data_IF_249708947997
#
_entry.id   IF_249708947997
#
_cell.length_a   1.000
_cell.length_b   1.000
_cell.length_c   1.000
_cell.angle_alpha   90.00
_cell.angle_beta   90.00
_cell.angle_gamma   90.00
#
_symmetry.space_group_name_H-M   'P 1'
#
loop_
_entity.id
_entity.type
_entity.pdbx_description
1 polymer ?
#
# COMPACT_ATOMS: atom_id res chain seq x y z
N UNK A 1 4.44 16.51 10.18
CA UNK A 1 3.37 16.63 10.67
C UNK A 1 1.95 16.23 10.14
N UNK A 2 1.81 16.91 8.91
CA UNK A 2 0.29 16.92 8.24
C UNK A 2 0.04 15.40 7.96
N UNK A 3 0.63 14.61 7.03
CA UNK A 3 0.60 13.61 6.67
C UNK A 3 -0.23 12.49 7.23
N UNK A 4 0.86 12.89 8.50
CA UNK A 4 -0.31 11.67 10.09
C UNK A 4 -1.49 12.11 9.92
N UNK A 5 -1.56 13.07 9.96
CA UNK A 5 -3.26 13.68 10.15
C UNK A 5 -4.35 13.54 9.10
N UNK A 6 -4.16 13.29 7.63
CA UNK A 6 -3.94 12.90 6.59
C UNK A 6 -4.55 11.45 6.48
N UNK A 7 -3.32 10.76 7.14
CA UNK A 7 -3.43 9.01 7.26
C UNK A 7 -4.72 8.56 8.26
N UNK A 8 -4.51 9.27 9.55
CA UNK A 8 -5.49 9.35 10.28
C UNK A 8 -7.33 9.34 10.10
N UNK A 9 -7.01 10.19 9.40
CA UNK A 9 -8.53 10.98 8.81
C UNK A 9 -8.95 9.73 7.74
N UNK A 10 -8.26 9.32 6.77
CA UNK A 10 -8.28 8.17 5.40
C UNK A 10 -8.59 6.72 6.40
N UNK A 11 -8.17 6.36 7.33
CA UNK A 11 -8.03 5.32 7.89
C UNK A 11 -9.83 5.35 9.17
N UNK A 12 -9.59 6.41 9.29
CA UNK A 12 -11.24 6.87 9.95
C UNK A 12 -12.66 6.73 8.89
N UNK A 13 -12.29 7.12 8.00
CA UNK A 13 -13.27 7.26 7.14
C UNK A 13 -13.62 5.76 6.42
N UNK A 14 -12.53 4.80 6.27
CA UNK A 14 -12.35 3.61 5.59
C UNK A 14 -13.14 2.76 7.09
N UNK A 15 -13.49 2.86 8.57
CA UNK A 15 -13.14 2.45 9.56
C UNK A 15 -15.35 2.89 9.65
N UNK A 16 -15.00 4.31 9.68
CA UNK A 16 -16.62 4.80 9.38
C UNK A 16 -17.45 3.62 8.15
N UNK A 17 -16.57 3.68 6.89
CA UNK A 17 -17.77 3.13 6.05
C UNK A 17 -17.91 1.70 6.28
N UNK A 18 -16.85 1.14 7.23
CA UNK A 18 -17.58 -0.37 8.23
C UNK A 18 -18.46 -0.32 9.45
N UNK A 19 -17.91 0.46 10.18
CA UNK A 19 -18.89 0.47 11.06
C UNK A 19 -18.86 2.29 11.35
N UNK A 20 -19.93 2.79 11.40
CA UNK A 20 -20.57 4.19 11.11
C UNK A 20 -20.75 4.54 12.89
N UNK A 21 -21.14 3.72 13.33
CA UNK A 21 -21.91 3.93 14.61
C UNK A 21 -20.24 4.04 15.99
N UNK A 22 -19.82 2.73 15.83
CA UNK A 22 -18.27 2.58 16.03
C UNK A 22 -17.48 4.30 16.37
N UNK A 23 -17.28 4.50 15.11
CA UNK A 23 -16.52 5.46 14.46
C UNK A 23 -16.60 6.76 15.03
N UNK A 24 -18.25 7.04 15.09
CA UNK A 24 -18.71 8.07 15.44
C UNK A 24 -18.72 7.88 17.14
N UNK A 25 -18.73 7.59 18.15
CA UNK A 25 -18.51 7.41 19.22
C UNK A 25 -17.19 7.36 19.69
N UNK A 26 -16.33 6.81 18.89
CA UNK A 26 -15.23 6.94 19.32
C UNK A 26 -14.18 8.52 18.54
N UNK A 27 -14.41 8.91 17.45
CA UNK A 27 -13.98 9.93 16.93
C UNK A 27 -15.33 11.29 16.84
N UNK A 28 -16.13 11.61 17.58
CA UNK A 28 -17.40 12.41 17.17
C UNK A 28 -17.33 13.80 16.42
N UNK A 29 -16.08 14.26 16.04
CA UNK A 29 -15.48 15.38 15.17
C UNK A 29 -15.26 15.06 14.19
N UNK A 30 -14.59 13.56 13.55
CA UNK A 30 -14.39 13.01 12.64
C UNK A 30 -15.60 13.57 11.34
N UNK A 31 -17.09 13.21 11.43
CA UNK A 31 -17.52 13.76 10.25
C UNK A 31 -17.11 15.45 9.89
N UNK A 32 -16.84 15.78 10.63
CA UNK A 32 -17.05 18.18 10.88
C UNK A 32 -15.58 17.90 10.19
N UNK A 33 -14.58 17.11 10.71
CA UNK A 33 -13.16 17.78 10.30
C UNK A 33 -12.73 17.04 9.02
N UNK A 34 -13.27 15.58 8.36
CA UNK A 34 -13.29 15.14 7.47
C UNK A 34 -12.94 15.93 5.94
N UNK A 35 -13.75 16.59 5.92
CA UNK A 35 -13.98 17.59 4.54
C UNK A 35 -12.72 17.87 4.64
N UNK A 36 -12.08 19.08 5.46
CA UNK A 36 -11.21 20.31 5.78
C UNK A 36 -9.94 19.55 5.49
N UNK A 37 -9.66 18.05 6.20
CA UNK A 37 -8.44 17.70 6.23
C UNK A 37 -8.21 16.98 4.64
N UNK A 38 -9.23 16.54 4.11
CA UNK A 38 -9.51 16.37 2.52
C UNK A 38 -8.66 17.33 1.65
N UNK A 39 -9.53 18.25 2.14
CA UNK A 39 -8.90 19.84 1.43
C UNK A 39 -7.30 19.94 1.40
N UNK A 40 -7.34 20.30 2.33
CA UNK A 40 -5.74 20.39 2.95
C UNK A 40 -4.90 19.43 2.22
N UNK A 41 -4.91 18.27 2.28
CA UNK A 41 -4.34 17.13 2.02
C UNK A 41 -4.31 17.39 0.08
N UNK A 42 -6.00 17.52 -1.11
CA UNK A 42 -5.87 18.12 -2.02
C UNK A 42 -4.87 19.11 -2.58
N UNK A 43 -5.02 20.10 -1.60
CA UNK A 43 -4.59 21.63 -2.37
C UNK A 43 -3.16 21.35 -1.87
N UNK A 44 -2.49 20.59 -1.18
CA UNK A 44 -0.99 20.60 -0.88
C UNK A 44 -0.29 19.84 -1.99
N UNK A 45 -0.98 18.93 -2.65
CA UNK A 45 -0.72 18.31 -3.77
C UNK A 45 -0.46 19.16 -4.96
N UNK A 46 -1.62 19.57 -5.43
CA UNK A 46 -1.79 20.42 -6.13
C UNK A 46 -0.24 21.25 -6.48
N UNK A 47 -0.47 22.77 -5.34
CA UNK A 47 0.92 22.87 -5.13
C UNK A 47 1.76 22.10 -5.22
N UNK A 48 2.34 20.92 -4.40
CA UNK A 48 3.55 20.49 -5.31
C UNK A 48 3.77 20.34 -6.61
N UNK A 49 2.56 19.57 -6.98
CA UNK A 49 2.93 18.97 -8.81
C UNK A 49 2.90 20.49 -9.26
N UNK A 50 2.66 21.60 -8.81
CA UNK A 50 2.67 22.79 -10.04
C UNK A 50 3.96 23.07 -9.97
N UNK A 51 4.34 22.97 -8.70
CA UNK A 51 6.05 23.13 -8.56
C UNK A 51 6.64 22.40 -9.28
N UNK A 52 6.72 21.25 -9.27
CA UNK A 52 7.16 20.10 -10.13
C UNK A 52 7.38 20.39 -11.66
N UNK A 53 6.40 20.98 -12.29
CA UNK A 53 5.99 21.36 -13.24
C UNK A 53 6.87 22.20 -13.99
N UNK A 54 7.47 23.59 -12.99
CA UNK A 54 8.03 24.39 -13.26
C UNK A 54 9.43 24.18 -13.07
N UNK A 55 9.71 23.37 -11.81
CA UNK A 55 11.01 23.28 -11.03
C UNK A 55 11.23 21.92 -10.76
N UNK A 56 11.28 21.11 -12.16
CA UNK A 56 11.73 19.81 -12.25
C UNK A 56 12.85 19.13 -11.05
N UNK A 57 12.63 18.46 -10.63
CA UNK A 57 13.41 17.42 -9.81
C UNK A 57 13.64 16.08 -9.93
N UNK A 58 15.00 15.46 -9.27
CA UNK A 58 15.04 13.97 -9.33
C UNK A 58 13.81 13.60 -8.31
N UNK A 59 12.77 13.11 -8.52
CA UNK A 59 12.20 12.91 -7.55
C UNK A 59 10.17 12.23 -8.38
N UNK A 60 9.90 11.28 -8.00
CA UNK A 60 9.16 10.73 -8.65
C UNK A 60 7.68 11.67 -8.34
N UNK A 61 7.40 12.59 -8.21
CA UNK A 61 6.26 13.62 -8.02
C UNK A 61 6.97 14.49 -8.98
N UNK A 62 8.26 14.76 -9.47
CA UNK A 62 8.45 15.16 -11.07
C UNK A 62 7.98 14.10 -12.04
N UNK A 63 8.43 12.83 -12.17
CA UNK A 63 8.10 12.11 -13.26
C UNK A 63 6.54 11.65 -13.22
N UNK A 64 5.59 12.16 -12.14
CA UNK A 64 4.22 12.05 -12.24
C UNK A 64 3.37 13.46 -12.90
N UNK A 65 4.09 14.53 -12.16
CA UNK A 65 3.61 15.93 -12.68
C UNK A 65 3.95 15.90 -14.29
N UNK A 66 4.74 15.98 -14.66
CA UNK A 66 5.51 15.87 -16.38
C UNK A 66 5.04 14.93 -17.04
N UNK A 67 4.54 13.54 -16.71
CA UNK A 67 3.66 12.60 -17.49
C UNK A 67 3.10 13.33 -18.22
N UNK A 68 2.63 12.49 -19.61
CA UNK A 68 2.11 12.48 -21.09
C UNK A 68 0.96 11.31 -21.20
N UNK A 69 -0.01 11.89 -21.40
CA UNK A 69 -1.16 10.89 -22.25
C UNK A 69 -1.66 11.18 -23.67
N UNK A 70 -1.09 10.34 -24.51
CA UNK A 70 -1.46 11.37 -25.79
C UNK A 70 -0.31 12.73 -26.51
N UNK A 71 0.47 12.88 -25.67
CA UNK A 71 0.98 13.98 -25.92
C UNK A 71 0.82 15.40 -25.07
N UNK A 72 -0.15 14.99 -24.38
CA UNK A 72 -0.87 16.19 -23.31
C UNK A 72 -0.11 15.63 -21.92
N UNK A 73 -0.02 16.85 -21.12
CA UNK A 73 0.33 16.57 -19.88
C UNK A 73 -0.96 15.99 -19.03
N UNK A 74 -0.99 15.22 -18.23
CA UNK A 74 -1.98 14.37 -17.28
C UNK A 74 -2.74 15.45 -16.93
N UNK A 75 -4.29 15.75 -16.89
CA UNK A 75 -5.06 16.64 -16.34
C UNK A 75 -4.95 16.10 -14.94
N UNK A 76 -5.42 17.53 -14.04
CA UNK A 76 -5.35 17.57 -12.38
C UNK A 76 -6.48 16.48 -11.89
N UNK A 77 -7.09 15.60 -12.52
CA UNK A 77 -7.99 14.67 -11.49
C UNK A 77 -7.00 13.41 -11.32
N UNK A 78 -6.27 13.32 -12.93
CA UNK A 78 -5.15 11.82 -12.74
C UNK A 78 -3.99 12.67 -11.91
N UNK A 79 -3.40 13.50 -11.39
CA UNK A 79 -2.67 14.05 -10.51
C UNK A 79 -2.75 13.85 -9.05
N UNK A 80 -4.33 14.34 -8.64
CA UNK A 80 -4.96 14.26 -7.62
C UNK A 80 -4.98 12.72 -6.87
N UNK A 81 -5.11 11.80 -7.99
CA UNK A 81 -5.41 10.32 -7.42
C UNK A 81 -4.34 9.84 -7.61
N UNK A 82 -3.42 10.09 -8.53
CA UNK A 82 -1.81 9.61 -8.13
C UNK A 82 -1.11 10.78 -6.45
N UNK A 83 -1.29 11.43 -6.47
CA UNK A 83 -0.75 11.97 -5.01
C UNK A 83 -1.51 11.35 -4.00
N UNK A 84 -3.03 10.93 -3.61
CA UNK A 84 -4.09 10.50 -2.95
C UNK A 84 -3.36 9.05 -2.81
N UNK A 85 -2.63 8.09 -3.93
CA UNK A 85 -2.38 7.07 -4.14
C UNK A 85 -0.92 7.09 -3.12
N UNK A 86 -0.24 7.89 -3.52
CA UNK A 86 1.37 7.42 -2.84
C UNK A 86 1.15 8.32 -1.58
N UNK A 87 0.30 9.13 -1.10
CA UNK A 87 0.24 9.21 0.48
C UNK A 87 -0.49 8.35 1.48
N UNK A 88 -1.43 7.28 0.72
CA UNK A 88 -2.07 6.29 1.38
C UNK A 88 -1.25 5.32 1.24
N UNK A 89 -1.09 4.73 -0.41
CA UNK A 89 -0.92 2.95 -0.34
C UNK A 89 0.53 3.02 0.60
N UNK A 90 1.44 3.93 -0.18
CA UNK A 90 3.02 4.11 -0.09
C UNK A 90 3.35 4.79 1.46
N UNK A 91 2.48 5.13 2.22
CA UNK A 91 2.58 4.87 3.68
C UNK A 91 2.52 3.94 4.48
N UNK A 92 1.51 3.15 4.21
CA UNK A 92 0.81 2.49 5.52
C UNK A 92 1.66 0.75 5.27
N UNK A 93 1.62 0.48 4.03
CA UNK A 93 2.50 -0.47 3.40
C UNK A 93 4.04 -0.09 3.95
N UNK A 94 4.41 0.53 3.22
CA UNK A 94 5.83 0.70 4.01
C UNK A 94 6.34 0.82 5.38
N UNK A 95 5.32 1.33 6.27
CA UNK A 95 5.37 0.93 7.69
C UNK A 95 5.15 -0.15 8.37
N UNK A 96 4.03 -0.64 8.02
CA UNK A 96 3.90 -2.32 8.20
C UNK A 96 5.30 -3.27 7.11
N UNK A 97 5.79 -3.02 6.50
CA UNK A 97 6.91 -3.95 5.98
C UNK A 97 8.24 -4.01 7.14
N UNK A 98 8.57 -2.28 6.86
CA UNK A 98 9.38 -1.96 7.94
C UNK A 98 9.32 -2.81 9.28
N UNK A 99 8.47 -2.14 9.82
CA UNK A 99 8.28 -2.54 11.27
C UNK A 99 8.50 -4.26 11.24
N UNK A 100 7.25 -5.08 10.55
CA UNK A 100 7.34 -6.18 10.10
C UNK A 100 8.67 -7.03 10.36
N UNK A 101 9.35 -6.14 8.93
CA UNK A 101 11.07 -7.01 8.90
C UNK A 101 11.81 -6.70 10.08
N UNK A 102 12.01 -5.51 11.05
CA UNK A 102 12.36 -5.95 12.73
C UNK A 102 11.98 -6.91 13.22
N UNK A 103 10.93 -7.26 13.71
CA UNK A 103 10.15 -7.84 14.32
C UNK A 103 10.85 -9.53 13.79
N UNK A 104 10.72 -9.71 12.45
CA UNK A 104 11.14 -10.89 11.74
C UNK A 104 12.75 -11.25 11.95
N UNK A 105 13.58 -10.25 12.14
CA UNK A 105 15.24 -9.93 12.37
C UNK A 105 15.10 -10.20 13.88
N UNK A 106 14.32 -10.29 14.61
CA UNK A 106 14.47 -10.75 16.27
C UNK A 106 13.87 -11.44 16.64
N UNK A 107 13.35 -12.32 15.97
CA UNK A 107 12.08 -13.79 15.44
C UNK A 107 13.73 -14.71 14.51
N UNK A 108 14.50 -14.25 13.95
CA UNK A 108 15.36 -15.18 13.04
C UNK A 108 16.54 -14.43 13.58
N UNK A 109 17.43 -14.47 14.68
CA UNK A 109 18.99 -13.80 15.04
C UNK A 109 19.97 -14.45 14.15
N UNK A 110 20.06 -15.89 13.77
CA UNK A 110 20.95 -16.45 12.64
C UNK A 110 21.06 -15.43 11.65
N UNK A 111 19.87 -15.38 10.86
CA UNK A 111 19.91 -14.59 9.70
C UNK A 111 19.97 -12.90 9.84
N UNK A 112 19.47 -12.81 11.10
CA UNK A 112 20.02 -10.95 11.06
C UNK A 112 21.30 -10.68 11.47
N UNK A 113 22.48 -11.54 12.04
CA UNK A 113 23.57 -11.73 11.60
C UNK A 113 24.27 -11.87 10.73
N UNK A 114 23.64 -12.78 9.58
CA UNK A 114 24.53 -13.03 8.34
C UNK A 114 23.97 -11.66 7.48
N UNK A 115 23.18 -10.64 7.82
CA UNK A 115 23.01 -9.50 6.70
C UNK A 115 23.47 -8.49 7.37
N UNK A 116 24.13 -8.78 8.83
CA UNK A 116 24.70 -7.51 8.85
C UNK A 116 26.59 -8.12 8.97
N UNK A 117 26.88 -9.31 8.64
CA UNK A 117 27.97 -9.40 8.22
C UNK A 117 27.92 -9.46 6.47
N UNK A 118 27.24 -9.47 5.90
CA UNK A 118 26.77 -9.16 4.56
C UNK A 118 25.93 -8.01 3.92
N UNK A 119 25.95 -7.00 4.03
CA UNK A 119 24.86 -6.02 2.94
C UNK A 119 24.68 -6.67 1.89
N UNK A 120 24.99 -7.01 1.23
CA UNK A 120 24.45 -7.46 -0.20
C UNK A 120 23.36 -8.12 0.09
N UNK A 121 23.27 -9.20 0.81
CA UNK A 121 21.92 -9.73 1.22
C UNK A 121 20.66 -8.76 1.49
N UNK A 122 20.89 -7.39 1.71
CA UNK A 122 19.72 -6.00 1.54
C UNK A 122 18.24 -6.77 0.79
N UNK A 123 18.86 -6.48 -0.48
CA UNK A 123 17.67 -6.85 -1.68
C UNK A 123 16.57 -8.20 -1.14
N UNK A 124 17.13 -9.41 -0.93
CA UNK A 124 16.77 -10.83 -0.73
C UNK A 124 16.18 -10.22 0.26
N UNK A 125 16.92 -9.98 1.25
CA UNK A 125 16.12 -10.34 2.82
C UNK A 125 14.45 -9.08 3.12
N UNK A 126 14.96 -8.06 2.15
CA UNK A 126 13.69 -7.49 1.86
C UNK A 126 12.61 -7.88 1.28
N UNK A 127 12.47 -8.60 -0.19
CA UNK A 127 11.55 -9.43 -0.80
C UNK A 127 11.17 -10.56 -0.04
N UNK A 128 12.09 -11.53 0.84
CA UNK A 128 11.03 -12.30 1.71
C UNK A 128 10.63 -11.76 3.14
N UNK A 129 11.08 -10.59 3.04
CA UNK A 129 10.43 -9.97 4.62
C UNK A 129 9.03 -9.29 3.90
N UNK A 130 9.21 -9.04 2.81
CA UNK A 130 7.48 -8.87 2.16
C UNK A 130 6.72 -9.85 1.97
N UNK A 131 7.33 -11.21 1.45
CA UNK A 131 6.85 -12.30 1.44
C UNK A 131 5.85 -12.88 2.63
N UNK A 132 6.86 -12.38 3.72
CA UNK A 132 6.63 -13.41 5.11
C UNK A 132 5.58 -12.37 5.80
N UNK A 133 5.49 -11.08 5.86
CA UNK A 133 5.21 -10.18 6.29
C UNK A 133 3.58 -9.89 5.57
N UNK A 134 3.22 -9.61 4.04
CA UNK A 134 1.92 -9.54 3.27
C UNK A 134 1.19 -8.45 3.81
N UNK A 135 1.99 -7.28 3.95
CA UNK A 135 1.61 -6.34 4.13
C UNK A 135 0.18 -5.70 3.54
N UNK A 136 -0.33 -6.00 2.51
CA UNK A 136 -1.52 -6.25 1.53
C UNK A 136 -1.63 -8.01 1.74
N UNK A 137 -2.78 -7.99 2.95
CA UNK A 137 -3.28 -9.03 3.10
C UNK A 137 -3.84 -9.94 2.13
N UNK A 138 -5.02 -9.26 1.43
CA UNK A 138 -6.04 -9.46 0.70
C UNK A 138 -6.40 -8.24 -0.35
N UNK A 139 -6.66 -8.47 -1.41
CA UNK A 139 -7.37 -7.95 -2.73
C UNK A 139 -8.65 -8.60 -3.08
N UNK A 140 -9.82 -7.65 -3.50
CA UNK A 140 -11.03 -8.59 -4.12
C UNK A 140 -10.90 -7.89 -5.58
N UNK A 141 -11.36 -8.93 -6.37
CA UNK A 141 -12.31 -8.88 -7.96
C UNK A 141 -13.44 -9.23 -7.82
N UNK A 142 -14.05 -8.48 -9.00
CA UNK A 142 -15.94 -8.94 -9.10
C UNK A 142 -15.08 -9.61 -10.90
N UNK A 143 -16.03 -10.47 -10.92
CA UNK A 143 -16.05 -11.76 -12.86
C UNK A 143 -16.76 -10.50 -13.25
N UNK A 144 -15.94 -10.03 -14.69
CA UNK A 144 -16.65 -9.26 -15.46
C UNK A 144 -17.77 -10.35 -16.12
N UNK A 145 -17.39 -11.52 -16.50
CA UNK A 145 -18.25 -12.56 -17.11
C UNK A 145 -18.22 -13.60 -16.33
N UNK A 146 -19.35 -14.77 -16.56
CA UNK A 146 -19.03 -16.44 -16.34
C UNK A 146 -17.55 -16.85 -17.20
N UNK A 147 -17.16 -17.45 -15.42
CA UNK A 147 -15.24 -18.11 -15.56
C UNK A 147 -15.49 -19.57 -15.19
N UNK A 148 -13.92 -19.44 -15.20
CA UNK A 148 -13.35 -21.25 -14.22
C UNK A 148 -12.25 -20.92 -14.28
N UNK A 149 -11.88 -21.01 -12.69
CA UNK A 149 -10.63 -21.16 -12.12
C UNK A 149 -10.26 -22.36 -11.40
N UNK A 150 -9.32 -23.22 -11.90
CA UNK A 150 -9.01 -24.59 -11.62
C UNK A 150 -9.84 -25.28 -11.25
N UNK A 151 -10.82 -25.50 -11.83
CA UNK A 151 -12.44 -26.49 -12.22
C UNK A 151 -13.27 -25.92 -11.77
N UNK A 152 -13.22 -24.61 -10.85
CA UNK A 152 -14.21 -24.07 -10.14
C UNK A 152 -14.93 -22.87 -10.67
N UNK A 153 -16.09 -23.21 -10.85
CA UNK A 153 -17.20 -22.22 -11.80
C UNK A 153 -17.70 -20.81 -11.11
N UNK A 154 -17.36 -19.70 -11.80
CA UNK A 154 -17.43 -18.96 -10.88
C UNK A 154 -18.24 -17.47 -11.68
N UNK A 155 -19.59 -17.53 -11.53
CA UNK A 155 -20.56 -16.61 -12.26
C UNK A 155 -20.40 -14.95 -12.31
N UNK A 156 -20.95 -14.33 -13.27
CA UNK A 156 -20.64 -13.01 -13.72
C UNK A 156 -21.00 -12.52 -11.98
N UNK A 157 -20.54 -11.16 -11.78
CA UNK A 157 -20.73 -10.37 -10.53
C UNK A 157 -20.25 -11.05 -9.50
N UNK A 158 -20.08 -11.86 -9.02
CA UNK A 158 -19.29 -12.81 -8.14
C UNK A 158 -17.99 -11.95 -7.60
N UNK A 159 -17.73 -12.48 -6.41
CA UNK A 159 -15.98 -11.28 -5.83
C UNK A 159 -15.56 -12.88 -5.04
N UNK A 160 -14.40 -13.14 -6.11
CA UNK A 160 -13.01 -13.49 -5.29
C UNK A 160 -12.11 -12.54 -4.99
N UNK A 161 -11.63 -13.23 -3.35
CA UNK A 161 -10.85 -12.98 -2.58
C UNK A 161 -9.10 -13.30 -2.71
N UNK A 162 -8.41 -12.76 -3.09
CA UNK A 162 -7.28 -13.27 -3.83
C UNK A 162 -5.99 -12.72 -1.92
N UNK A 163 -5.79 -13.97 -1.68
CA UNK A 163 -5.46 -14.01 -0.38
C UNK A 163 -3.76 -14.04 -0.33
N UNK A 164 -2.96 -12.62 -0.27
CA UNK A 164 -1.59 -12.54 -0.34
C UNK A 164 -0.74 -13.34 0.60
N UNK A 165 -1.67 -13.35 1.44
CA UNK A 165 -0.68 -14.44 2.68
C UNK A 165 -0.67 -15.92 2.79
N UNK A 166 -1.66 -16.22 1.71
CA UNK A 166 -2.28 -17.55 1.30
C UNK A 166 -0.87 -17.66 0.80
N UNK A 167 -0.99 -17.22 -0.73
CA UNK A 167 -0.07 -17.37 -2.00
C UNK A 167 1.19 -17.11 -1.36
N UNK A 168 1.74 -16.38 -0.93
CA UNK A 168 3.08 -16.36 -0.01
C UNK A 168 3.86 -17.46 0.45
N UNK A 169 2.43 -18.24 1.44
CA UNK A 169 2.88 -19.35 2.00
C UNK A 169 2.34 -20.75 1.10
N UNK A 170 2.63 -20.80 0.15
CA UNK A 170 2.38 -22.06 -0.73
C UNK A 170 3.49 -22.61 -0.65
N UNK A 171 2.76 -24.27 -0.18
CA UNK A 171 4.00 -24.98 0.26
C UNK A 171 4.36 -25.93 -1.59
N UNK A 172 3.91 -25.67 -2.29
CA UNK A 172 4.17 -26.29 -3.58
C UNK A 172 4.78 -24.95 -4.41
N UNK A 173 4.92 -23.98 -3.83
CA UNK A 173 6.20 -23.11 -4.11
C UNK A 173 7.26 -22.54 -3.50
N UNK A 174 6.79 -22.76 -2.42
CA UNK A 174 7.81 -23.06 -1.40
C UNK A 174 7.94 -23.45 -0.24
N UNK A 175 9.29 -24.45 -0.43
CA UNK A 175 9.63 -25.45 0.31
C UNK A 175 9.83 -25.33 1.75
N UNK A 176 9.77 -24.28 2.41
CA UNK A 176 9.41 -24.21 3.73
C UNK A 176 9.11 -22.80 3.74
N UNK A 177 7.51 -22.87 4.08
CA UNK A 177 6.72 -21.07 3.60
C UNK A 177 7.45 -20.57 4.93
N UNK A 178 7.57 -21.37 6.12
CA UNK A 178 7.37 -20.40 7.36
C UNK A 178 9.15 -20.40 8.07
N UNK A 179 10.50 -20.56 7.17
CA UNK A 179 11.33 -20.62 7.37
C UNK A 179 11.98 -19.09 6.38
N UNK A 180 12.84 -18.08 7.22
CA UNK A 180 13.70 -17.76 6.78
C UNK A 180 13.15 -16.56 5.65
N UNK A 181 14.51 -15.57 6.51
CA UNK A 181 14.61 -13.86 5.56
C UNK A 181 15.35 -13.95 4.54
N UNK A 182 15.93 -15.35 3.73
CA UNK A 182 17.70 -15.27 3.12
C UNK A 182 17.17 -16.08 2.17
N UNK A 183 16.05 -17.19 2.28
CA UNK A 183 16.62 -18.47 1.59
C UNK A 183 15.75 -18.51 -0.07
N UNK A 184 15.40 -16.74 -0.34
CA UNK A 184 14.82 -17.50 -2.04
C UNK A 184 16.19 -17.57 -3.26
#
# INVERSE_FOLDING_TARGET
PKVKVWMHHLELAAQFLANPWQTFFSEPMFPFRFNSVVEDMFSYGERVMADRRMHPREDLLTVIAQSKLGGELLPQEFLDGSWLLIIFAGNDTSRNSLSGTIRLMNEFPDQRAMVLEDPSLIPNMSEEALRMISPVIHMRRTATEDTELNGQKIAKDEKLVLWYGAANRDPDIFANPDLSLIHI
#
